data_IF_874998613049
#
_entry.id   IF_874998613049
#
_cell.length_a   1.000
_cell.length_b   1.000
_cell.length_c   1.000
_cell.angle_alpha   90.00
_cell.angle_beta   90.00
_cell.angle_gamma   90.00
#
_symmetry.space_group_name_H-M   'P 1'
#
loop_
_entity.id
_entity.type
_entity.pdbx_description
1 polymer ?
#
# COMPACT_ATOMS: atom_id res chain seq x y z
N UNK A 1 -5.68 -2.19 -22.06
CA UNK A 1 -6.04 -0.72 -20.90
C UNK A 1 -4.60 -0.35 -20.19
N UNK A 2 -4.09 0.58 -20.72
CA UNK A 2 -2.91 1.25 -19.40
C UNK A 2 -3.73 1.28 -18.38
N UNK A 3 -3.00 1.06 -17.10
CA UNK A 3 -3.30 1.42 -15.90
C UNK A 3 -2.80 2.53 -15.77
N UNK A 4 -3.32 4.12 -15.36
CA UNK A 4 -2.98 5.38 -15.16
C UNK A 4 -3.27 5.62 -13.67
N UNK A 5 -3.06 4.82 -12.83
CA UNK A 5 -2.88 4.64 -11.11
C UNK A 5 -1.44 3.64 -10.98
N UNK A 6 -0.29 3.84 -10.58
CA UNK A 6 0.04 2.60 -10.10
C UNK A 6 0.83 2.81 -8.64
N UNK A 7 1.01 1.98 -7.73
CA UNK A 7 2.14 2.18 -6.95
C UNK A 7 3.33 1.70 -6.64
N UNK A 8 3.78 2.43 -5.83
CA UNK A 8 5.27 2.28 -5.55
C UNK A 8 5.58 2.35 -4.15
N UNK A 9 6.59 1.52 -3.87
CA UNK A 9 7.19 0.64 -2.69
C UNK A 9 8.61 1.37 -2.90
N UNK A 10 9.53 0.97 -1.76
CA UNK A 10 11.22 0.96 -1.65
C UNK A 10 11.38 2.53 -1.03
N UNK A 11 10.55 2.86 -0.29
CA UNK A 11 10.53 4.25 0.69
C UNK A 11 10.50 5.58 0.01
N UNK A 12 9.26 5.25 -0.69
CA UNK A 12 9.04 6.61 -1.84
C UNK A 12 8.84 7.70 -0.98
N UNK A 13 9.30 9.05 -1.46
CA UNK A 13 8.96 10.80 -0.86
C UNK A 13 7.78 11.23 -1.56
N UNK A 14 7.21 11.96 -0.49
CA UNK A 14 5.78 12.45 -0.51
C UNK A 14 6.29 13.94 -1.81
N UNK A 15 4.82 13.86 -2.69
CA UNK A 15 5.14 14.61 -3.65
C UNK A 15 6.58 14.88 -4.35
N UNK A 16 7.27 13.81 -4.00
CA UNK A 16 8.35 13.65 -5.26
C UNK A 16 7.66 12.42 -6.36
N UNK A 17 9.19 11.91 -7.10
CA UNK A 17 8.36 10.57 -8.11
C UNK A 17 8.96 9.56 -7.81
N UNK A 18 10.45 9.48 -7.15
CA UNK A 18 11.18 8.27 -6.34
C UNK A 18 10.37 7.05 -6.09
N UNK A 19 10.68 6.21 -5.90
CA UNK A 19 9.88 4.87 -5.70
C UNK A 19 10.29 3.52 -6.59
N UNK A 20 9.89 2.56 -6.43
CA UNK A 20 9.96 1.08 -7.07
C UNK A 20 8.68 0.63 -7.59
N UNK A 21 7.99 0.86 -8.98
CA UNK A 21 6.75 0.61 -9.11
C UNK A 21 6.63 -0.85 -8.92
N UNK A 22 5.17 -0.62 -7.59
CA UNK A 22 4.57 -2.32 -7.51
C UNK A 22 3.87 -2.79 -8.70
N UNK A 23 3.65 -4.07 -9.18
CA UNK A 23 3.35 -4.70 -10.22
C UNK A 23 2.24 -4.71 -10.20
N UNK A 24 1.49 -4.32 -11.09
CA UNK A 24 -0.19 -4.52 -11.58
C UNK A 24 -0.29 -5.47 -12.37
N UNK A 25 -1.32 -6.22 -12.07
CA UNK A 25 -1.82 -7.63 -12.95
C UNK A 25 -0.50 -8.30 -13.58
N UNK A 26 0.72 -8.22 -12.95
CA UNK A 26 1.55 -8.89 -13.37
C UNK A 26 2.63 -9.90 -12.61
N UNK A 27 2.21 -9.74 -11.22
CA UNK A 27 2.59 -10.16 -10.42
C UNK A 27 4.70 -10.56 -10.34
N UNK A 28 5.03 -9.34 -10.95
CA UNK A 28 6.63 -9.89 -11.33
C UNK A 28 7.62 -8.90 -10.60
N UNK A 29 6.60 -7.76 -9.46
CA UNK A 29 7.18 -6.94 -8.29
C UNK A 29 6.18 -6.56 -7.36
N UNK A 30 5.63 -8.34 -6.50
CA UNK A 30 4.43 -7.67 -5.50
C UNK A 30 5.26 -7.01 -4.04
N UNK A 31 4.81 -6.35 -3.68
CA UNK A 31 5.08 -5.86 -1.99
C UNK A 31 4.77 -7.19 -1.27
N UNK A 32 6.19 -8.09 -1.30
CA UNK A 32 7.14 -8.73 -0.73
C UNK A 32 7.59 -8.46 1.08
N UNK A 33 7.06 -9.30 1.79
CA UNK A 33 7.19 -9.76 3.03
C UNK A 33 7.20 -10.42 4.06
N UNK A 34 8.35 -11.26 4.86
CA UNK A 34 8.81 -12.04 5.52
C UNK A 34 8.69 -11.66 6.36
N UNK A 35 7.65 -12.84 7.88
CA UNK A 35 7.38 -12.25 8.97
C UNK A 35 7.49 -13.92 9.67
N UNK A 36 8.07 -13.31 10.76
CA UNK A 36 8.27 -14.40 11.35
C UNK A 36 7.05 -14.96 12.45
N UNK A 37 6.15 -16.06 11.80
CA UNK A 37 4.99 -16.31 12.46
C UNK A 37 4.95 -16.78 13.82
N UNK A 38 6.49 -17.59 14.39
CA UNK A 38 6.22 -18.01 15.66
C UNK A 38 6.86 -16.95 16.62
N UNK A 39 7.08 -15.82 16.48
CA UNK A 39 7.04 -14.39 17.26
C UNK A 39 5.65 -13.15 17.23
N UNK A 40 4.87 -13.55 15.84
CA UNK A 40 3.66 -13.38 15.83
C UNK A 40 4.22 -11.61 14.91
N UNK A 41 5.45 -11.20 14.01
CA UNK A 41 6.40 -10.67 13.65
C UNK A 41 4.86 -9.27 13.23
N UNK A 42 5.23 -8.12 13.09
CA UNK A 42 4.27 -7.75 12.05
C UNK A 42 5.66 -6.71 11.82
N UNK A 43 5.36 -6.46 10.01
CA UNK A 43 5.82 -5.35 9.68
C UNK A 43 5.38 -4.56 8.21
N UNK A 44 5.63 -3.27 8.42
CA UNK A 44 5.59 -2.01 7.96
C UNK A 44 6.18 -2.03 6.60
N UNK A 45 5.59 -1.47 5.87
CA UNK A 45 6.16 -0.95 4.37
C UNK A 45 5.75 0.05 3.77
N UNK A 46 6.21 1.39 3.91
CA UNK A 46 5.95 2.46 2.78
C UNK A 46 5.46 2.54 1.51
N UNK A 47 3.85 3.14 0.77
CA UNK A 47 3.83 2.94 -0.38
C UNK A 47 3.77 4.43 -0.45
N UNK A 48 3.45 4.41 -1.91
CA UNK A 48 3.19 5.88 -2.59
C UNK A 48 2.21 5.62 -3.59
N UNK A 49 0.84 6.08 -3.35
CA UNK A 49 -0.10 5.96 -5.41
C UNK A 49 1.01 7.03 -5.95
N UNK A 50 0.87 7.14 -7.16
CA UNK A 50 0.65 8.35 -8.30
C UNK A 50 -0.10 7.85 -9.59
N UNK A 51 -0.77 9.01 -10.12
CA UNK A 51 -1.66 8.98 -11.25
C UNK A 51 -0.57 8.92 -12.65
N UNK A 52 -0.84 8.71 -13.81
CA UNK A 52 -0.05 9.23 -14.91
C UNK A 52 0.03 10.44 -15.07
N UNK A 53 1.18 11.49 -15.83
CA UNK A 53 1.30 12.62 -16.11
C UNK A 53 0.17 13.09 -16.86
N UNK A 54 -0.81 14.16 -16.62
CA UNK A 54 -1.82 14.45 -17.19
C UNK A 54 -3.36 13.82 -16.13
N UNK A 55 -3.29 13.19 -15.27
CA UNK A 55 -4.68 12.45 -14.91
C UNK A 55 -4.44 13.11 -12.81
N UNK A 56 -5.48 13.30 -12.48
CA UNK A 56 -5.21 12.83 -11.10
C UNK A 56 -6.82 11.99 -10.22
N UNK A 57 -7.09 11.92 -9.39
CA UNK A 57 -8.17 11.67 -8.49
C UNK A 57 -9.07 13.13 -8.25
N UNK A 58 -10.60 12.63 -8.34
CA UNK A 58 -11.62 13.68 -8.20
C UNK A 58 -11.51 13.02 -6.96
N UNK A 59 -11.58 14.07 -5.76
CA UNK A 59 -12.12 13.50 -4.66
C UNK A 59 -11.07 13.01 -4.10
N UNK A 60 -11.46 11.48 -3.61
CA UNK A 60 -10.52 10.49 -2.29
C UNK A 60 -10.57 8.72 -2.92
N UNK A 61 -9.18 8.79 -3.29
CA UNK A 61 -8.88 7.50 -3.58
C UNK A 61 -8.71 6.44 -2.15
N UNK A 62 -9.48 5.60 -2.49
CA UNK A 62 -10.19 4.61 -1.65
C UNK A 62 -8.87 3.22 -1.14
N UNK A 63 -7.95 2.94 -0.91
CA UNK A 63 -7.25 1.70 -0.89
C UNK A 63 -7.74 0.97 0.45
N UNK A 64 -7.94 -0.65 -0.13
CA UNK A 64 -8.17 -1.69 0.51
C UNK A 64 -7.73 -3.23 0.27
N UNK A 65 -7.60 -4.28 0.81
CA UNK A 65 -7.30 -5.00 0.53
C UNK A 65 -8.39 -6.02 0.30
N UNK A 66 -8.10 -7.23 -0.78
CA UNK A 66 -9.29 -8.30 -1.17
C UNK A 66 -8.20 -9.12 -1.17
N UNK A 67 -8.99 -10.50 -1.20
CA UNK A 67 -8.79 -11.90 -1.04
C UNK A 67 -8.28 -12.85 0.39
N UNK A 68 -8.54 -13.78 0.39
CA UNK A 68 -8.32 -15.11 1.07
C UNK A 68 -7.94 -14.11 3.11
N UNK A 69 -6.75 -13.72 2.72
CA UNK A 69 -6.57 -13.22 4.01
C UNK A 69 -6.01 -11.70 3.99
N UNK A 70 -7.13 -10.88 3.96
CA UNK A 70 -7.09 -9.96 3.61
C UNK A 70 -7.41 -8.92 4.99
N UNK A 71 -8.24 -9.17 5.90
CA UNK A 71 -7.65 -9.19 7.45
C UNK A 71 -6.51 -9.10 8.08
N UNK A 72 -5.37 -9.35 7.15
CA UNK A 72 -4.17 -9.96 7.87
C UNK A 72 -3.33 -8.74 7.17
N UNK A 73 -3.90 -7.91 6.86
CA UNK A 73 -3.40 -6.80 6.03
C UNK A 73 -3.92 -5.14 6.41
N UNK A 74 -3.58 -4.54 6.85
CA UNK A 74 -3.76 -3.04 7.18
C UNK A 74 -3.02 -1.67 6.28
N UNK A 75 -3.92 -0.81 6.18
CA UNK A 75 -3.44 0.35 5.43
C UNK A 75 -3.67 1.35 6.90
N UNK A 76 -2.76 2.13 6.81
CA UNK A 76 -2.44 3.48 7.23
C UNK A 76 -2.12 4.83 6.32
N UNK A 77 -2.39 6.31 6.67
CA UNK A 77 -2.28 7.75 6.42
C UNK A 77 -0.89 7.99 6.65
N UNK A 78 -0.35 7.99 5.86
CA UNK A 78 1.31 8.52 6.03
C UNK A 78 0.73 10.44 7.08
N UNK A 79 1.35 10.37 8.17
CA UNK A 79 1.40 11.52 9.08
C UNK A 79 2.59 12.15 9.55
N UNK A 80 3.93 11.66 8.93
CA UNK A 80 5.57 12.07 9.33
C UNK A 80 6.00 10.84 9.78
N UNK A 81 4.90 9.62 9.96
CA UNK A 81 5.56 8.57 10.21
C UNK A 81 7.87 7.79 9.71
N UNK A 82 8.02 6.98 10.12
CA UNK A 82 9.45 6.48 10.19
C UNK A 82 9.27 4.97 10.24
N UNK A 83 10.06 4.27 9.40
CA UNK A 83 9.81 2.62 9.37
C UNK A 83 10.00 2.00 10.75
N UNK A 84 10.32 2.96 11.98
CA UNK A 84 10.54 2.73 13.62
C UNK A 84 9.47 2.95 13.89
N UNK A 85 8.56 3.78 13.76
CA UNK A 85 7.47 4.36 14.48
C UNK A 85 6.25 4.61 13.98
N UNK A 86 5.82 4.03 12.85
CA UNK A 86 5.21 3.49 11.92
C UNK A 86 4.02 2.52 12.50
N UNK A 87 4.57 1.56 13.30
CA UNK A 87 3.69 0.64 13.64
C UNK A 87 3.18 0.91 14.82
N UNK A 88 3.75 1.71 15.93
CA UNK A 88 3.08 2.13 17.07
C UNK A 88 2.57 3.29 16.81
N UNK A 89 2.78 3.57 16.14
CA UNK A 89 2.13 5.51 15.97
C UNK A 89 1.23 5.35 15.23
N UNK A 90 0.79 4.69 14.47
CA UNK A 90 -0.14 4.78 13.16
C UNK A 90 -1.75 4.25 13.26
N UNK A 91 -2.57 4.92 12.80
CA UNK A 91 -3.90 4.43 12.94
C UNK A 91 -4.00 3.45 11.66
N UNK A 92 -3.98 1.87 12.08
CA UNK A 92 -4.29 0.64 11.38
C UNK A 92 -5.88 0.91 10.98
N UNK A 93 -6.11 0.65 9.23
CA UNK A 93 -7.17 -0.07 9.11
C UNK A 93 -7.56 -0.80 8.43
N UNK A 94 -8.56 -1.21 7.85
CA UNK A 94 -8.69 -2.46 6.57
C UNK A 94 -9.00 -1.54 5.37
N UNK A 95 -9.30 -0.46 5.47
CA UNK A 95 -9.21 0.95 4.22
C UNK A 95 -9.33 2.41 4.63
N UNK A 96 -8.28 3.27 3.66
CA UNK A 96 -8.10 4.01 4.22
C UNK A 96 -8.39 5.25 2.98
N UNK A 97 -8.67 6.30 2.96
CA UNK A 97 -9.11 8.01 2.01
C UNK A 97 -7.70 8.37 1.66
N UNK A 98 -7.34 8.38 0.83
CA UNK A 98 -6.16 9.27 0.25
C UNK A 98 -6.84 10.19 -0.35
N UNK A 99 -6.52 11.46 -0.09
CA UNK A 99 -6.82 13.01 -0.67
C UNK A 99 -5.24 13.41 -1.80
N UNK A 100 -6.15 14.40 -2.80
CA UNK A 100 -5.06 15.23 -3.72
C UNK A 100 -3.89 13.94 -4.03
N UNK A 101 -4.54 13.00 -4.74
CA UNK A 101 -3.66 11.64 -5.67
C UNK A 101 -3.30 12.62 -6.90
N UNK A 102 -2.62 12.50 -7.01
CA UNK A 102 -2.08 13.08 -8.66
C UNK A 102 -0.27 12.51 -9.36
N UNK A 103 -0.24 13.47 -9.91
CA UNK A 103 1.37 12.79 -10.84
C UNK A 103 2.29 12.73 -9.77
N UNK A 104 2.41 13.00 -8.55
CA UNK A 104 3.27 12.67 -7.59
C UNK A 104 2.67 11.68 -6.91
N UNK A 105 3.93 11.67 -5.52
CA UNK A 105 3.54 10.17 -4.87
C UNK A 105 2.94 11.32 -3.41
N UNK A 106 2.06 10.31 -3.58
CA UNK A 106 0.79 10.58 -2.19
C UNK A 106 0.61 9.03 -1.15
N UNK A 107 1.60 9.48 -0.06
CA UNK A 107 2.02 8.27 0.57
C UNK A 107 1.08 7.69 1.50
N UNK A 108 1.35 6.25 1.81
CA UNK A 108 0.83 5.92 2.72
C UNK A 108 1.37 4.63 3.42
N UNK A 109 1.07 4.14 4.59
CA UNK A 109 1.40 2.70 4.80
C UNK A 109 1.10 1.44 4.94
N UNK A 110 1.23 0.42 4.27
CA UNK A 110 1.00 -0.73 4.81
C UNK A 110 1.48 -1.59 5.50
N UNK A 111 0.79 -2.81 6.54
CA UNK A 111 1.34 -3.58 7.31
C UNK A 111 0.80 -4.87 6.89
N UNK A 112 1.37 -5.56 7.09
CA UNK A 112 1.44 -7.15 6.95
C UNK A 112 1.19 -7.91 8.83
N UNK A 113 0.04 -8.49 9.11
CA UNK A 113 0.72 -9.20 10.41
C UNK A 113 0.60 -10.78 10.25
N UNK A 114 1.21 -11.09 11.01
CA UNK A 114 1.06 -12.37 11.32
C UNK A 114 0.86 -13.27 12.42
N UNK A 115 0.28 -14.60 12.65
CA UNK A 115 -0.21 -15.11 14.28
C UNK A 115 0.65 -16.19 14.52
N UNK A 116 0.84 -16.76 15.70
CA UNK A 116 2.14 -17.93 16.50
C UNK A 116 1.26 -19.26 15.65
N UNK A 117 0.08 -19.04 15.43
CA UNK A 117 -0.95 -20.25 15.57
C UNK A 117 -0.82 -20.41 13.76
N UNK A 118 -0.25 -20.04 13.13
CA UNK A 118 -0.33 -20.12 11.90
C UNK A 118 1.12 -20.42 11.16
N UNK A 119 1.21 -21.62 10.55
CA UNK A 119 1.96 -22.51 9.91
C UNK A 119 2.68 -21.40 9.04
N UNK A 120 4.24 -21.52 8.52
CA UNK A 120 4.92 -20.78 7.57
C UNK A 120 4.52 -21.50 6.25
N UNK A 121 3.54 -20.01 5.74
CA UNK A 121 3.27 -20.41 4.08
C UNK A 121 3.65 -18.64 3.40
N UNK A 122 3.88 -19.49 2.13
CA UNK A 122 3.67 -18.09 1.00
C UNK A 122 2.35 -17.60 0.81
N UNK A 123 2.08 -16.76 1.27
CA UNK A 123 0.82 -15.74 0.82
C UNK A 123 0.52 -15.36 -0.29
N UNK A 124 -0.05 -15.74 -1.64
CA UNK A 124 0.00 -14.49 -2.70
C UNK A 124 -1.83 -14.36 -2.88
N UNK A 125 -2.48 -14.65 -2.17
CA UNK A 125 -4.08 -14.22 -2.69
C UNK A 125 -3.96 -12.82 -2.34
N UNK A 126 -3.92 -12.08 -1.48
CA UNK A 126 -3.77 -10.88 -1.43
C UNK A 126 -3.45 -9.55 -2.38
N UNK A 127 -4.57 -9.24 -2.77
CA UNK A 127 -3.79 -8.26 -3.73
C UNK A 127 -4.36 -6.52 -2.72
N UNK A 128 -3.87 -5.58 -2.83
CA UNK A 128 -4.12 -4.47 -2.90
C UNK A 128 -5.46 -3.73 -3.94
N UNK A 129 -5.97 -3.07 -3.42
CA UNK A 129 -7.49 -2.46 -4.47
C UNK A 129 -7.43 -1.35 -4.03
N UNK A 130 -6.98 -0.09 -5.21
CA UNK A 130 -6.66 1.34 -5.26
C UNK A 130 -8.19 1.53 -5.84
N UNK A 131 -9.23 2.15 -5.42
CA UNK A 131 -10.25 2.32 -6.27
C UNK A 131 -10.85 4.29 -6.10
N UNK A 132 -10.66 5.12 -7.10
CA UNK A 132 -11.10 6.52 -7.32
C UNK A 132 -11.58 6.86 -8.23
N UNK A 133 -11.94 8.04 -8.65
CA UNK A 133 -12.84 8.68 -9.96
C UNK A 133 -11.01 9.51 -10.50
N UNK A 134 -10.70 8.58 -11.57
CA UNK A 134 -9.62 9.45 -12.11
C UNK A 134 -10.25 10.40 -13.16
N UNK A 135 -9.60 11.22 -13.24
CA UNK A 135 -10.09 12.40 -14.69
C UNK A 135 -8.64 13.32 -14.61
N UNK A 136 -8.82 13.30 -16.09
CA UNK A 136 -8.01 14.19 -16.94
C UNK A 136 -7.70 15.57 -16.51
N UNK A 137 -6.55 16.14 -16.27
CA UNK A 137 -6.30 17.90 -16.10
C UNK A 137 -6.92 18.46 -17.79
#
# INVERSE_FOLDING_TARGET
MAELLHIYMNNPTEGSKDGTEVSSGTELAPISVLLDAGKGEQKAVKCAVRCESGFHIDGALTIKFIGDHADKWKAAINNGYTAETVLESAEWKDSIALSNVGDTNTVFWVKALSSADEPPQQDVSVDIQAEGLLVSN
#
